data_IF_918818534230
#
_entry.id   IF_918818534230
#
_cell.length_a   1.000
_cell.length_b   1.000
_cell.length_c   1.000
_cell.angle_alpha   90.00
_cell.angle_beta   90.00
_cell.angle_gamma   90.00
#
_symmetry.space_group_name_H-M   'P 1'
#
loop_
_entity.id
_entity.type
_entity.pdbx_description
1 polymer ?
#
# COMPACT_ATOMS: atom_id res chain seq x y z
N UNK A 1 -2.57 29.13 -2.27
CA UNK A 1 -1.95 28.02 -3.15
C UNK A 1 -2.82 26.68 -1.74
N UNK A 2 -3.58 25.72 -2.15
CA UNK A 2 -3.53 24.70 -1.03
C UNK A 2 -2.41 23.82 -1.47
N UNK A 3 -2.10 23.30 0.33
CA UNK A 3 -1.01 22.46 -0.34
C UNK A 3 -1.52 20.90 -0.26
N UNK A 4 -0.70 20.51 -1.45
CA UNK A 4 -0.95 18.53 -1.82
C UNK A 4 -0.26 18.52 -1.09
N UNK A 5 -0.78 17.12 -0.53
CA UNK A 5 -0.18 16.25 0.42
C UNK A 5 0.25 15.49 -0.31
N UNK A 6 1.46 14.00 -0.13
CA UNK A 6 1.87 12.76 -1.22
C UNK A 6 2.36 11.98 -0.25
N UNK A 7 1.57 10.71 -0.57
CA UNK A 7 2.19 9.21 0.35
C UNK A 7 2.68 8.87 -0.56
N UNK A 8 4.31 8.66 -0.77
CA UNK A 8 5.03 7.39 -1.03
C UNK A 8 5.63 6.87 0.02
N UNK A 9 6.27 5.95 0.24
CA UNK A 9 6.77 4.87 0.94
C UNK A 9 7.74 3.96 -0.09
N UNK A 10 8.76 3.67 -0.03
CA UNK A 10 9.85 2.56 -0.43
C UNK A 10 9.58 1.15 -0.10
N UNK A 11 9.08 1.47 1.08
CA UNK A 11 8.31 -0.31 1.52
C UNK A 11 7.60 -0.71 1.05
N UNK A 12 6.52 -0.13 -0.16
CA UNK A 12 5.12 -0.14 -0.88
C UNK A 12 5.80 -1.49 -2.22
N UNK A 13 7.20 -1.04 -2.32
CA UNK A 13 7.85 -2.08 -2.94
C UNK A 13 7.85 -2.93 -3.10
N UNK A 14 7.77 -3.60 -1.82
CA UNK A 14 8.07 -5.03 -0.99
C UNK A 14 6.58 -5.87 -1.78
N UNK A 15 5.84 -5.36 -2.13
CA UNK A 15 4.76 -6.42 -2.56
C UNK A 15 4.74 -6.49 -4.13
N UNK A 16 5.53 -7.23 -4.38
CA UNK A 16 6.53 -7.53 -5.13
C UNK A 16 5.91 -9.16 -5.84
N UNK A 17 4.92 -9.55 -6.55
CA UNK A 17 3.87 -10.51 -6.72
C UNK A 17 4.57 -11.34 -7.81
N UNK A 18 5.39 -11.27 -8.28
CA UNK A 18 6.17 -11.88 -9.11
C UNK A 18 6.55 -11.04 -10.87
N UNK A 19 7.09 -11.63 -11.63
CA UNK A 19 7.36 -11.32 -12.60
C UNK A 19 6.20 -11.27 -13.47
N UNK A 20 5.48 -10.32 -14.49
CA UNK A 20 4.89 -10.33 -15.49
C UNK A 20 3.53 -9.95 -15.05
N UNK A 21 3.11 -10.12 -13.78
CA UNK A 21 1.95 -9.02 -13.04
C UNK A 21 2.02 -8.08 -13.34
N UNK A 22 1.33 -7.37 -13.87
CA UNK A 22 0.73 -5.89 -14.65
C UNK A 22 1.09 -4.72 -13.11
N UNK A 23 0.45 -5.36 -11.82
CA UNK A 23 0.98 -4.76 -10.66
C UNK A 23 2.34 -4.90 -10.52
N UNK A 24 3.53 -4.28 -10.34
CA UNK A 24 4.49 -4.37 -9.99
C UNK A 24 5.12 -3.32 -9.79
N UNK A 25 6.04 -3.59 -8.19
CA UNK A 25 6.90 -2.28 -7.54
C UNK A 25 7.18 -1.31 -8.68
N UNK A 26 7.76 -1.45 -9.75
CA UNK A 26 8.22 -0.42 -11.10
C UNK A 26 7.43 0.37 -11.01
N UNK A 27 5.55 0.21 -11.01
CA UNK A 27 5.05 1.38 -11.13
C UNK A 27 5.03 2.55 -10.37
N UNK A 28 5.56 2.12 -8.76
CA UNK A 28 6.00 3.05 -7.95
C UNK A 28 6.77 3.91 -8.29
N UNK A 29 8.43 2.90 -8.90
CA UNK A 29 9.68 3.89 -9.37
C UNK A 29 9.49 4.52 -9.96
N UNK A 30 8.44 4.35 -11.20
CA UNK A 30 8.53 5.11 -12.48
C UNK A 30 7.80 6.59 -11.93
N UNK A 31 6.18 6.11 -11.13
CA UNK A 31 6.23 7.46 -11.10
C UNK A 31 6.80 8.84 -10.14
N UNK A 32 7.34 8.09 -9.09
CA UNK A 32 8.44 8.57 -8.22
C UNK A 32 9.29 9.04 -9.13
N UNK A 33 9.96 8.73 -10.12
CA UNK A 33 10.95 9.08 -10.60
C UNK A 33 10.46 10.63 -11.67
N UNK A 34 9.09 10.36 -12.06
CA UNK A 34 8.67 11.22 -13.34
C UNK A 34 8.26 12.20 -11.97
N UNK A 35 7.57 12.19 -10.88
CA UNK A 35 7.15 13.07 -10.04
C UNK A 35 8.45 14.22 -9.69
N UNK A 36 9.57 13.42 -9.36
CA UNK A 36 10.92 13.98 -8.81
C UNK A 36 11.38 15.09 -9.78
N UNK A 37 11.17 14.38 -11.34
CA UNK A 37 12.26 14.86 -12.68
C UNK A 37 11.19 16.71 -12.79
N UNK A 38 10.16 16.20 -12.48
CA UNK A 38 9.12 17.65 -12.87
C UNK A 38 9.57 18.69 -11.61
N UNK A 39 9.94 18.26 -10.51
CA UNK A 39 9.91 19.31 -9.64
C UNK A 39 8.65 19.38 -8.61
N UNK A 40 7.82 18.57 -9.21
CA UNK A 40 6.62 18.53 -8.02
C UNK A 40 6.28 17.97 -6.64
N UNK A 41 7.55 16.48 -6.33
CA UNK A 41 7.31 16.37 -5.25
C UNK A 41 8.08 17.35 -4.13
N UNK A 42 8.79 18.18 -4.48
CA UNK A 42 9.73 19.47 -3.50
C UNK A 42 8.31 20.32 -3.11
N UNK A 43 7.40 20.46 -3.71
CA UNK A 43 5.78 21.16 -3.54
C UNK A 43 4.84 20.63 -3.08
N UNK A 44 5.23 19.25 -2.56
CA UNK A 44 4.14 18.30 -2.07
C UNK A 44 4.52 18.14 -0.35
N UNK A 45 3.56 18.30 0.42
CA UNK A 45 3.80 17.55 1.54
C UNK A 45 4.09 16.35 2.01
N UNK A 46 4.75 15.61 2.50
CA UNK A 46 5.20 14.33 2.17
C UNK A 46 4.27 14.10 3.71
N UNK A 47 3.43 12.73 3.46
CA UNK A 47 2.89 12.45 4.15
C UNK A 47 3.97 10.92 4.69
N UNK A 48 3.37 10.23 5.97
CA UNK A 48 3.70 9.36 6.24
C UNK A 48 3.09 8.30 6.05
N UNK A 49 3.69 6.28 5.50
CA UNK A 49 2.85 5.53 5.70
C UNK A 49 2.74 5.03 7.07
N UNK A 50 1.16 4.72 7.65
CA UNK A 50 1.48 4.28 9.21
C UNK A 50 0.89 2.43 8.89
N UNK A 51 1.23 2.08 9.78
CA UNK A 51 0.13 0.58 10.46
C UNK A 51 -1.14 1.32 10.77
N UNK A 52 -2.41 1.11 10.21
CA UNK A 52 -3.60 1.55 11.37
C UNK A 52 -3.96 0.64 11.96
N UNK A 53 -4.81 1.10 13.42
CA UNK A 53 -5.03 0.02 14.82
C UNK A 53 -6.45 -1.09 13.59
N UNK A 54 -6.01 -2.14 14.00
CA UNK A 54 -6.96 -3.21 13.80
C UNK A 54 -8.26 -3.45 13.76
N UNK A 55 -8.75 -2.13 14.58
CA UNK A 55 -10.09 -1.61 14.85
C UNK A 55 -10.57 -0.75 14.01
N UNK A 56 -9.90 -0.25 13.45
CA UNK A 56 -10.18 0.36 11.89
C UNK A 56 -10.58 -0.37 10.39
N UNK A 57 -9.63 -1.36 10.08
CA UNK A 57 -9.61 -2.23 9.12
C UNK A 57 -10.71 -3.51 9.48
N UNK A 58 -10.95 -3.62 10.80
CA UNK A 58 -12.36 -4.15 11.32
C UNK A 58 -13.58 -3.70 10.91
N UNK A 59 -13.03 -2.39 10.95
CA UNK A 59 -14.59 -1.17 10.70
C UNK A 59 -14.99 -1.59 9.27
N UNK A 60 -13.83 -2.39 8.41
CA UNK A 60 -15.19 -2.80 7.31
C UNK A 60 -14.61 -4.30 7.07
N UNK A 61 -13.70 -4.69 7.16
CA UNK A 61 -13.53 -5.96 6.69
C UNK A 61 -13.44 -7.34 8.63
N UNK A 62 -13.94 -8.37 7.80
CA UNK A 62 -13.94 -9.54 8.96
C UNK A 62 -12.89 -9.93 9.30
N UNK A 63 -12.56 -9.83 10.83
CA UNK A 63 -11.62 -10.45 11.27
C UNK A 63 -11.28 -12.16 10.90
N UNK A 64 -11.86 -12.84 10.28
CA UNK A 64 -11.98 -14.03 9.69
C UNK A 64 -10.43 -13.64 8.70
N UNK A 65 -11.19 -12.75 7.53
CA UNK A 65 -10.82 -12.14 5.95
C UNK A 65 -9.19 -12.21 6.31
N UNK A 66 -8.79 -10.75 7.79
CA UNK A 66 -8.02 -10.42 8.15
C UNK A 66 -6.73 -12.03 8.41
N UNK A 67 -7.43 -12.82 9.30
CA UNK A 67 -6.61 -13.70 9.82
C UNK A 67 -6.20 -14.89 8.65
N UNK A 68 -6.84 -14.94 7.48
CA UNK A 68 -6.76 -15.79 6.53
C UNK A 68 -6.08 -14.82 5.43
N UNK A 69 -6.20 -13.92 5.34
CA UNK A 69 -5.16 -12.97 3.67
C UNK A 69 -3.81 -13.33 4.82
N UNK A 70 -3.40 -12.57 6.32
CA UNK A 70 -1.90 -12.70 7.08
C UNK A 70 -1.71 -14.50 6.93
N UNK A 71 -2.35 -15.24 7.66
CA UNK A 71 -1.78 -16.37 7.22
C UNK A 71 -1.29 -16.90 5.55
N UNK A 72 -2.12 -16.68 4.50
CA UNK A 72 -1.94 -17.01 3.10
C UNK A 72 -0.64 -16.25 2.61
N UNK A 73 -0.17 -15.10 2.77
CA UNK A 73 0.96 -14.39 3.16
C UNK A 73 1.99 -15.02 3.55
N UNK A 74 1.90 -15.59 4.68
CA UNK A 74 3.17 -16.11 5.90
C UNK A 74 3.66 -17.67 5.34
N UNK A 75 2.19 -18.02 4.56
CA UNK A 75 2.86 -19.29 3.99
C UNK A 75 3.25 -19.01 2.58
N UNK A 76 3.35 -18.14 1.60
CA UNK A 76 3.65 -18.07 0.40
C UNK A 76 2.79 -18.68 0.05
N UNK A 77 1.68 -18.33 -0.31
CA UNK A 77 -0.08 -18.64 -1.37
C UNK A 77 0.47 -17.71 -2.49
N UNK A 78 0.74 -18.06 -3.59
CA UNK A 78 0.77 -17.05 -5.09
C UNK A 78 -0.78 -16.12 -4.92
N UNK A 79 -2.17 -16.30 -4.36
CA UNK A 79 -3.15 -15.58 -4.25
C UNK A 79 -3.95 -16.15 -3.10
N UNK A 80 -5.25 -14.86 -2.84
CA UNK A 80 -6.17 -15.04 -2.02
C UNK A 80 -7.58 -14.88 -3.00
N UNK A 81 -8.21 -15.54 -2.52
CA UNK A 81 -9.55 -15.94 -3.44
C UNK A 81 -9.67 -15.68 -4.90
N UNK A 82 -9.13 -14.97 -5.37
CA UNK A 82 -9.39 -15.48 -7.00
C UNK A 82 -7.71 -14.99 -7.34
N UNK A 83 -7.43 -15.85 -8.40
CA UNK A 83 -6.22 -15.49 -9.39
C UNK A 83 -5.76 -14.19 -9.67
N UNK A 84 -6.66 -13.49 -9.91
CA UNK A 84 -6.10 -12.14 -10.03
C UNK A 84 -5.67 -11.33 -8.80
N UNK A 85 -5.61 -11.45 -7.80
CA UNK A 85 -5.46 -11.65 -6.62
C UNK A 85 -4.06 -11.98 -5.81
N UNK A 86 -3.05 -11.68 -6.32
CA UNK A 86 -1.60 -12.25 -6.28
C UNK A 86 -1.24 -11.46 -5.12
N UNK A 87 -0.56 -12.24 -4.73
CA UNK A 87 0.50 -11.98 -3.10
C UNK A 87 1.57 -12.36 -2.48
N UNK A 88 2.15 -12.05 -2.04
CA UNK A 88 3.55 -12.72 -1.59
C UNK A 88 4.03 -12.69 0.09
N UNK A 89 4.64 -12.63 0.37
CA UNK A 89 5.19 -12.78 2.07
C UNK A 89 4.71 -11.58 2.47
N UNK A 90 5.36 -10.58 2.16
CA UNK A 90 5.05 -8.85 2.78
C UNK A 90 3.30 -8.56 2.19
N UNK A 91 2.98 -9.09 1.73
CA UNK A 91 1.49 -8.48 1.24
C UNK A 91 0.43 -7.53 2.36
N UNK A 92 0.34 -8.56 3.22
CA UNK A 92 -0.53 -8.66 4.95
C UNK A 92 0.18 -7.26 4.99
N UNK A 93 1.39 -6.99 5.12
CA UNK A 93 2.28 -5.87 6.06
C UNK A 93 2.15 -4.32 5.47
N UNK A 94 2.34 -4.58 3.53
CA UNK A 94 2.45 -3.82 2.62
C UNK A 94 0.60 -3.49 2.59
N UNK A 95 -0.27 -3.57 2.49
CA UNK A 95 -1.49 -3.81 2.33
C UNK A 95 -1.92 -2.77 3.94
N UNK A 96 -1.54 -3.26 4.60
CA UNK A 96 -1.85 -2.76 6.21
C UNK A 96 -1.22 -1.02 6.09
N UNK A 97 0.13 -0.70 5.79
CA UNK A 97 0.68 0.33 5.67
C UNK A 97 -0.07 0.74 4.31
N UNK A 98 -0.04 0.75 3.72
CA UNK A 98 -0.63 1.50 2.95
C UNK A 98 -2.23 2.21 2.76
N UNK A 99 -2.98 1.19 3.43
CA UNK A 99 -4.77 1.41 4.04
C UNK A 99 -4.21 2.49 4.80
N UNK A 100 -3.48 2.14 6.23
CA UNK A 100 -3.29 3.39 6.99
C UNK A 100 -2.62 4.53 6.69
N UNK A 101 -2.04 4.77 5.44
CA UNK A 101 -1.20 6.53 5.14
C UNK A 101 -2.26 6.66 4.20
N UNK A 102 -3.25 5.99 3.84
CA UNK A 102 -4.56 6.44 2.99
C UNK A 102 -5.48 7.08 4.08
N UNK A 103 -5.74 6.06 5.15
CA UNK A 103 -6.60 6.90 6.19
C UNK A 103 -5.76 8.02 6.89
N UNK A 104 -4.93 8.54 7.25
CA UNK A 104 -3.98 9.67 7.43
C UNK A 104 -4.10 10.44 6.32
N UNK A 105 -3.57 10.66 4.70
CA UNK A 105 -4.41 11.45 4.29
C UNK A 105 -5.79 12.02 4.12
N UNK A 106 -6.66 10.90 4.45
CA UNK A 106 -7.97 11.27 4.52
C UNK A 106 -8.15 12.49 5.29
N UNK A 107 -8.01 11.87 6.65
CA UNK A 107 -7.80 12.54 7.69
C UNK A 107 -7.32 14.27 8.20
N UNK A 108 -6.24 14.45 6.96
CA UNK A 108 -5.74 15.73 6.61
C UNK A 108 -6.45 16.47 6.01
N UNK A 109 -7.38 16.14 4.68
CA UNK A 109 -8.43 16.86 3.85
C UNK A 109 -9.30 17.23 4.42
N UNK A 110 -10.05 16.28 5.31
CA UNK A 110 -11.62 16.16 5.91
C UNK A 110 -11.83 17.63 6.93
#
# INVERSE_FOLDING_TARGET
MHPTGILLDERFRRHATGPGHPESPNRLKVIQEALGASGLLEECVSLPAADPPDTLLQSVHTHDYLTRLDAACRQGYPYIDVPDSAICPESFDIARLAAGGVMEAARRVA
#
